data_IF_873192293968
#
_entry.id   IF_873192293968
#
_cell.length_a   1.000
_cell.length_b   1.000
_cell.length_c   1.000
_cell.angle_alpha   90.00
_cell.angle_beta   90.00
_cell.angle_gamma   90.00
#
_symmetry.space_group_name_H-M   'P 1'
#
loop_
_entity.id
_entity.type
_entity.pdbx_description
1 polymer ?
2 non-polymer ?
3 non-polymer ?
4 water ?
#
# COMPACT_ATOMS: atom_id res chain seq x y z
N UNK A 1 -19.80 4.20 3.98
CA UNK A 1 -19.91 5.25 2.93
C UNK A 1 -20.37 4.65 1.60
N UNK A 2 -21.09 5.46 0.79
CA UNK A 2 -21.68 4.98 -0.45
C UNK A 2 -20.71 5.20 -1.62
N UNK A 3 -21.04 4.55 -2.75
CA UNK A 3 -20.09 4.42 -3.85
C UNK A 3 -20.09 5.62 -4.79
N UNK A 4 -18.91 6.19 -5.00
CA UNK A 4 -18.68 7.31 -5.90
C UNK A 4 -17.64 6.91 -6.96
N UNK A 5 -17.57 7.70 -8.02
CA UNK A 5 -16.61 7.46 -9.09
C UNK A 5 -15.87 8.73 -9.46
N UNK A 6 -14.56 8.62 -9.57
CA UNK A 6 -13.71 9.69 -10.04
C UNK A 6 -13.54 9.56 -11.55
N UNK A 7 -14.01 10.56 -12.30
CA UNK A 7 -13.77 10.57 -13.73
C UNK A 7 -12.36 11.04 -14.03
N UNK A 8 -11.65 10.26 -14.82
CA UNK A 8 -10.33 10.60 -15.29
C UNK A 8 -10.35 10.57 -16.81
N UNK A 9 -9.55 11.44 -17.44
CA UNK A 9 -9.52 11.48 -18.91
C UNK A 9 -8.43 10.53 -19.40
N UNK A 10 -8.83 9.60 -20.25
CA UNK A 10 -7.92 8.65 -20.88
C UNK A 10 -7.22 7.77 -19.85
N UNK A 11 -7.78 7.65 -18.65
CA UNK A 11 -7.39 6.65 -17.66
C UNK A 11 -8.68 6.10 -17.07
N UNK A 12 -8.66 4.88 -16.56
CA UNK A 12 -9.93 4.30 -16.08
C UNK A 12 -10.46 5.03 -14.86
N UNK A 13 -11.77 5.19 -14.82
CA UNK A 13 -12.43 5.81 -13.67
C UNK A 13 -12.28 4.95 -12.43
N UNK A 14 -12.14 5.60 -11.29
CA UNK A 14 -11.87 4.92 -10.03
C UNK A 14 -13.08 5.01 -9.11
N UNK A 15 -13.44 3.89 -8.52
CA UNK A 15 -14.49 3.84 -7.51
C UNK A 15 -13.92 4.16 -6.13
N UNK A 16 -14.65 4.96 -5.36
CA UNK A 16 -14.18 5.30 -4.02
C UNK A 16 -15.37 5.52 -3.11
N UNK A 17 -15.10 5.45 -1.80
CA UNK A 17 -16.08 5.76 -0.77
C UNK A 17 -15.47 6.81 0.14
N UNK A 18 -16.19 7.91 0.38
CA UNK A 18 -15.65 9.07 1.07
C UNK A 18 -16.53 9.42 2.27
N UNK A 19 -15.87 9.69 3.38
CA UNK A 19 -16.52 10.11 4.62
C UNK A 19 -16.10 11.53 4.91
N UNK A 20 -17.08 12.41 5.14
CA UNK A 20 -16.82 13.80 5.49
C UNK A 20 -16.32 13.89 6.92
N UNK A 21 -15.45 14.86 7.18
CA UNK A 21 -15.03 15.14 8.54
C UNK A 21 -13.83 16.06 8.60
N UNK A 22 -13.23 16.09 9.79
CA UNK A 22 -12.10 16.95 10.05
C UNK A 22 -10.85 16.50 9.31
N UNK A 23 -9.93 17.46 9.10
CA UNK A 23 -8.59 17.10 8.65
C UNK A 23 -7.66 17.12 9.84
N UNK A 24 -6.56 16.36 9.79
CA UNK A 24 -6.12 15.53 8.66
C UNK A 24 -7.05 14.38 8.34
N UNK A 25 -7.27 14.17 7.07
CA UNK A 25 -7.96 12.98 6.63
C UNK A 25 -7.06 11.77 6.58
N UNK A 26 -7.69 10.61 6.43
CA UNK A 26 -7.02 9.34 6.24
C UNK A 26 -7.40 8.80 4.87
N UNK A 27 -6.42 8.24 4.16
CA UNK A 27 -6.65 7.49 2.93
C UNK A 27 -6.09 6.09 3.13
N UNK A 28 -6.92 5.07 2.90
CA UNK A 28 -6.50 3.69 2.97
C UNK A 28 -6.12 3.21 1.56
N UNK A 29 -4.92 2.68 1.43
CA UNK A 29 -4.38 2.20 0.16
C UNK A 29 -4.24 0.67 0.27
N UNK A 30 -5.01 -0.11 -0.49
CA UNK A 30 -5.09 -1.55 -0.24
C UNK A 30 -3.92 -2.37 -0.78
N UNK A 31 -3.94 -3.64 -0.38
CA UNK A 31 -2.95 -4.59 -0.82
C UNK A 31 -3.21 -5.10 -2.24
N UNK A 32 -2.27 -5.92 -2.71
CA UNK A 32 -2.28 -6.40 -4.10
C UNK A 32 -3.55 -7.20 -4.38
N UNK A 33 -4.27 -6.77 -5.41
CA UNK A 33 -5.52 -7.37 -5.86
C UNK A 33 -6.63 -7.26 -4.82
N UNK A 34 -6.43 -6.47 -3.78
CA UNK A 34 -7.42 -6.27 -2.74
C UNK A 34 -8.32 -5.10 -3.08
N UNK A 35 -9.61 -5.30 -2.88
CA UNK A 35 -10.56 -4.21 -3.01
C UNK A 35 -10.69 -3.44 -1.69
N UNK A 36 -11.48 -2.38 -1.72
CA UNK A 36 -11.64 -1.48 -0.60
C UNK A 36 -12.59 -2.01 0.48
N UNK A 37 -13.03 -3.26 0.35
CA UNK A 37 -14.02 -3.81 1.26
C UNK A 37 -13.43 -4.76 2.28
N UNK A 38 -12.11 -4.81 2.38
CA UNK A 38 -11.45 -5.70 3.33
C UNK A 38 -11.60 -5.24 4.77
N UNK A 39 -11.20 -6.16 5.66
CA UNK A 39 -11.39 -5.98 7.10
C UNK A 39 -10.68 -4.71 7.58
N UNK A 40 -9.42 -4.52 7.17
CA UNK A 40 -8.69 -3.37 7.68
C UNK A 40 -9.29 -2.05 7.17
N UNK A 41 -9.65 -2.00 5.89
CA UNK A 41 -10.19 -0.77 5.31
C UNK A 41 -11.46 -0.35 6.04
N UNK A 42 -12.35 -1.31 6.26
CA UNK A 42 -13.61 -1.04 6.94
C UNK A 42 -13.37 -0.65 8.40
N UNK A 43 -12.38 -1.26 9.06
CA UNK A 43 -12.11 -0.90 10.45
C UNK A 43 -11.57 0.53 10.55
N UNK A 44 -10.72 0.92 9.62
CA UNK A 44 -10.19 2.29 9.63
C UNK A 44 -11.31 3.29 9.37
N UNK A 45 -12.21 2.99 8.43
CA UNK A 45 -13.37 3.84 8.19
C UNK A 45 -14.21 4.02 9.45
N UNK A 46 -14.49 2.93 10.16
CA UNK A 46 -15.31 3.04 11.36
C UNK A 46 -14.61 3.85 12.44
N UNK A 47 -13.29 3.71 12.57
CA UNK A 47 -12.57 4.53 13.54
C UNK A 47 -12.61 6.01 13.16
N UNK A 48 -12.36 6.34 11.89
CA UNK A 48 -12.46 7.73 11.46
C UNK A 48 -13.85 8.28 11.71
N UNK A 49 -14.87 7.46 11.49
CA UNK A 49 -16.24 7.90 11.76
C UNK A 49 -16.41 8.23 13.24
N UNK A 50 -15.81 7.44 14.12
CA UNK A 50 -15.98 7.69 15.55
C UNK A 50 -15.19 8.90 16.01
N UNK A 51 -14.07 9.20 15.35
CA UNK A 51 -13.25 10.36 15.66
C UNK A 51 -13.73 11.63 14.97
N UNK A 52 -14.59 11.50 13.96
CA UNK A 52 -15.02 12.65 13.19
C UNK A 52 -14.01 13.17 12.16
N UNK A 53 -13.13 12.31 11.65
CA UNK A 53 -12.16 12.71 10.65
C UNK A 53 -12.55 12.22 9.27
N UNK A 54 -12.14 12.96 8.25
CA UNK A 54 -12.39 12.60 6.87
C UNK A 54 -11.64 11.31 6.51
N UNK A 55 -12.21 10.55 5.60
CA UNK A 55 -11.67 9.25 5.23
C UNK A 55 -12.04 8.91 3.80
N UNK A 56 -11.07 8.32 3.07
CA UNK A 56 -11.29 7.79 1.74
C UNK A 56 -10.74 6.38 1.64
N UNK A 57 -11.53 5.49 1.07
CA UNK A 57 -11.04 4.22 0.55
C UNK A 57 -11.45 4.13 -0.93
N UNK A 58 -10.69 3.34 -1.69
CA UNK A 58 -10.89 3.30 -3.13
C UNK A 58 -10.38 1.97 -3.68
N UNK A 59 -10.79 1.68 -4.92
CA UNK A 59 -10.37 0.48 -5.63
C UNK A 59 -9.37 0.85 -6.71
N UNK A 60 -8.26 0.11 -6.77
CA UNK A 60 -7.31 0.26 -7.86
C UNK A 60 -7.99 0.02 -9.21
N UNK A 61 -7.39 0.59 -10.27
CA UNK A 61 -7.77 0.25 -11.63
C UNK A 61 -7.83 -1.25 -11.76
N UNK A 62 -8.87 -1.78 -12.39
CA UNK A 62 -8.96 -3.19 -12.70
C UNK A 62 -9.49 -4.05 -11.58
N UNK A 63 -9.74 -3.46 -10.43
CA UNK A 63 -10.08 -4.18 -9.19
C UNK A 63 -11.41 -3.69 -8.67
N UNK A 64 -12.20 -4.62 -8.13
CA UNK A 64 -13.42 -4.24 -7.45
C UNK A 64 -14.38 -3.50 -8.35
N UNK A 65 -14.80 -2.32 -7.92
CA UNK A 65 -15.80 -1.53 -8.63
C UNK A 65 -15.19 -0.52 -9.61
N UNK A 66 -13.86 -0.42 -9.64
CA UNK A 66 -13.21 0.52 -10.55
C UNK A 66 -13.22 -0.03 -11.97
N UNK A 67 -13.09 0.89 -12.92
CA UNK A 67 -12.92 0.54 -14.32
C UNK A 67 -11.49 0.07 -14.59
N UNK A 68 -11.29 -0.47 -15.78
CA UNK A 68 -9.96 -0.90 -16.18
C UNK A 68 -9.86 -2.37 -16.47
N UNK A 69 -8.91 -2.72 -17.34
CA UNK A 69 -8.62 -4.10 -17.71
C UNK A 69 -7.47 -4.59 -16.84
N UNK A 70 -7.78 -5.50 -15.92
CA UNK A 70 -6.79 -5.96 -14.95
C UNK A 70 -5.57 -6.56 -15.65
N UNK A 71 -5.77 -7.14 -16.82
CA UNK A 71 -4.67 -7.76 -17.55
C UNK A 71 -3.61 -6.75 -17.98
N UNK A 72 -3.96 -5.47 -18.09
CA UNK A 72 -3.03 -4.44 -18.50
C UNK A 72 -2.51 -3.62 -17.32
N UNK A 73 -2.90 -3.96 -16.12
CA UNK A 73 -2.52 -3.15 -14.97
C UNK A 73 -1.07 -3.37 -14.61
N UNK A 74 -0.48 -2.34 -14.02
CA UNK A 74 0.92 -2.34 -13.64
C UNK A 74 1.10 -1.58 -12.33
N UNK A 75 2.24 -1.80 -11.69
CA UNK A 75 2.54 -1.02 -10.49
C UNK A 75 2.56 0.48 -10.84
N UNK A 76 3.04 0.82 -12.02
CA UNK A 76 3.09 2.24 -12.39
C UNK A 76 1.71 2.85 -12.51
N UNK A 77 0.77 2.09 -13.07
CA UNK A 77 -0.60 2.61 -13.21
C UNK A 77 -1.25 2.73 -11.83
N UNK A 78 -0.99 1.77 -10.95
CA UNK A 78 -1.57 1.83 -9.62
C UNK A 78 -0.96 2.94 -8.79
N UNK A 79 0.32 3.24 -9.02
CA UNK A 79 0.91 4.41 -8.40
C UNK A 79 0.18 5.68 -8.80
N UNK A 80 -0.10 5.82 -10.11
CA UNK A 80 -0.83 7.00 -10.58
C UNK A 80 -2.26 7.01 -10.04
N UNK A 81 -2.87 5.84 -9.83
CA UNK A 81 -4.19 5.79 -9.20
C UNK A 81 -4.17 6.46 -7.82
N UNK A 82 -3.18 6.11 -7.00
CA UNK A 82 -3.05 6.73 -5.68
C UNK A 82 -2.92 8.24 -5.81
N UNK A 83 -2.08 8.69 -6.75
CA UNK A 83 -1.94 10.13 -6.92
C UNK A 83 -3.25 10.76 -7.36
N UNK A 84 -4.03 10.07 -8.19
CA UNK A 84 -5.30 10.64 -8.64
C UNK A 84 -6.25 10.84 -7.46
N UNK A 85 -6.31 9.86 -6.55
CA UNK A 85 -7.17 10.00 -5.38
C UNK A 85 -6.68 11.16 -4.52
N UNK A 86 -5.39 11.22 -4.30
CA UNK A 86 -4.80 12.24 -3.45
C UNK A 86 -5.02 13.63 -4.03
N UNK A 87 -4.92 13.78 -5.37
CA UNK A 87 -5.04 15.08 -5.98
C UNK A 87 -6.50 15.50 -6.21
N UNK A 88 -7.35 14.55 -6.66
CA UNK A 88 -8.64 14.91 -7.20
C UNK A 88 -9.80 14.62 -6.27
N UNK A 89 -9.60 13.84 -5.21
CA UNK A 89 -10.65 13.56 -4.25
C UNK A 89 -10.30 14.14 -2.87
N UNK A 90 -9.11 13.84 -2.38
CA UNK A 90 -8.68 14.35 -1.07
C UNK A 90 -8.39 15.84 -1.09
N UNK A 91 -8.74 16.51 0.01
CA UNK A 91 -8.53 17.94 0.20
C UNK A 91 -7.89 18.15 1.56
N UNK A 92 -6.82 18.93 1.60
CA UNK A 92 -6.12 19.19 2.84
C UNK A 92 -5.18 18.08 3.27
N UNK A 93 -4.60 18.23 4.46
CA UNK A 93 -3.57 17.28 4.91
C UNK A 93 -4.12 15.87 5.10
N UNK A 94 -3.29 14.87 4.72
CA UNK A 94 -3.67 13.47 4.74
C UNK A 94 -2.65 12.59 5.44
N UNK A 95 -3.16 11.61 6.17
CA UNK A 95 -2.41 10.46 6.66
C UNK A 95 -2.70 9.29 5.74
N UNK A 96 -1.67 8.66 5.19
CA UNK A 96 -1.84 7.50 4.34
C UNK A 96 -1.62 6.23 5.14
N UNK A 97 -2.54 5.29 5.01
CA UNK A 97 -2.44 3.97 5.61
C UNK A 97 -2.35 2.97 4.46
N UNK A 98 -1.19 2.33 4.29
CA UNK A 98 -1.00 1.44 3.17
C UNK A 98 -0.69 0.01 3.58
N UNK A 99 -1.43 -0.95 3.01
CA UNK A 99 -1.23 -2.37 3.28
C UNK A 99 -0.53 -3.04 2.10
N UNK A 100 0.59 -3.72 2.37
CA UNK A 100 1.31 -4.52 1.38
C UNK A 100 1.70 -3.66 0.18
N UNK A 101 1.19 -3.94 -1.03
CA UNK A 101 1.42 -3.03 -2.17
C UNK A 101 1.11 -1.60 -1.81
N UNK A 102 0.05 -1.38 -1.05
CA UNK A 102 -0.33 -0.05 -0.66
C UNK A 102 0.74 0.65 0.16
N UNK A 103 1.51 -0.09 0.94
CA UNK A 103 2.63 0.49 1.65
C UNK A 103 3.78 0.90 0.73
N UNK A 104 4.00 0.15 -0.35
CA UNK A 104 4.97 0.56 -1.37
C UNK A 104 4.49 1.85 -2.00
N UNK A 105 3.22 1.89 -2.39
CA UNK A 105 2.69 3.04 -3.12
C UNK A 105 2.54 4.28 -2.23
N UNK A 106 2.29 4.12 -0.93
CA UNK A 106 2.18 5.29 -0.07
C UNK A 106 3.52 6.03 0.01
N UNK A 107 4.61 5.31 -0.12
CA UNK A 107 5.92 5.92 -0.15
C UNK A 107 6.07 6.79 -1.38
N UNK A 108 5.70 6.27 -2.55
CA UNK A 108 5.68 7.09 -3.75
C UNK A 108 4.82 8.32 -3.58
N UNK A 109 3.66 8.18 -2.94
CA UNK A 109 2.76 9.30 -2.80
C UNK A 109 3.37 10.39 -1.90
N UNK A 110 4.03 9.98 -0.83
CA UNK A 110 4.66 10.96 0.05
C UNK A 110 5.84 11.63 -0.62
N UNK A 111 6.57 10.91 -1.47
CA UNK A 111 7.65 11.53 -2.21
C UNK A 111 7.12 12.57 -3.17
N UNK A 112 6.01 12.25 -3.84
CA UNK A 112 5.45 13.10 -4.88
C UNK A 112 4.66 14.29 -4.33
N UNK A 113 4.09 14.16 -3.13
CA UNK A 113 3.20 15.16 -2.55
C UNK A 113 3.64 15.44 -1.11
N UNK A 114 4.84 15.99 -0.93
CA UNK A 114 5.39 16.14 0.42
C UNK A 114 4.67 17.18 1.27
N UNK A 115 3.93 18.08 0.65
CA UNK A 115 3.17 19.08 1.41
C UNK A 115 1.88 18.49 1.97
N UNK A 116 1.22 17.64 1.18
CA UNK A 116 -0.09 17.14 1.52
C UNK A 116 -0.06 15.92 2.42
N UNK A 117 0.94 15.06 2.25
CA UNK A 117 1.01 13.84 3.03
C UNK A 117 1.77 14.14 4.32
N UNK A 118 1.08 14.06 5.45
CA UNK A 118 1.70 14.49 6.69
C UNK A 118 2.17 13.34 7.58
N UNK A 119 1.80 12.10 7.27
CA UNK A 119 2.30 10.93 7.96
C UNK A 119 1.94 9.69 7.14
N UNK A 120 2.65 8.61 7.43
CA UNK A 120 2.49 7.32 6.79
C UNK A 120 2.40 6.21 7.84
N UNK A 121 1.44 5.32 7.63
CA UNK A 121 1.37 4.06 8.37
C UNK A 121 1.34 2.92 7.37
N UNK A 122 2.35 2.03 7.46
CA UNK A 122 2.43 0.87 6.59
C UNK A 122 2.10 -0.39 7.34
N UNK A 123 1.45 -1.33 6.65
CA UNK A 123 1.17 -2.64 7.20
C UNK A 123 1.73 -3.66 6.22
N UNK A 124 2.74 -4.43 6.66
CA UNK A 124 3.40 -5.43 5.82
C UNK A 124 3.88 -4.80 4.52
N UNK A 125 4.53 -3.63 4.65
CA UNK A 125 4.93 -2.79 3.53
C UNK A 125 5.74 -3.58 2.50
N UNK A 126 5.21 -3.66 1.29
CA UNK A 126 5.82 -4.50 0.25
C UNK A 126 6.70 -3.66 -0.66
N UNK A 127 7.61 -2.89 -0.07
CA UNK A 127 8.50 -2.05 -0.88
C UNK A 127 9.30 -2.93 -1.84
N UNK A 128 9.31 -2.51 -3.10
CA UNK A 128 10.00 -3.20 -4.18
C UNK A 128 9.46 -4.59 -4.38
N UNK A 129 8.24 -4.81 -3.88
CA UNK A 129 7.44 -5.99 -4.12
C UNK A 129 8.23 -7.25 -4.35
N UNK A 130 7.92 -7.92 -5.45
CA UNK A 130 8.56 -9.17 -5.85
C UNK A 130 9.75 -8.96 -6.78
N UNK A 131 10.05 -7.72 -7.16
CA UNK A 131 11.27 -7.48 -7.92
C UNK A 131 12.48 -7.98 -7.15
N UNK A 132 12.50 -7.72 -5.85
CA UNK A 132 13.60 -8.18 -5.00
C UNK A 132 13.78 -9.69 -5.13
N UNK A 133 12.69 -10.44 -4.99
CA UNK A 133 12.81 -11.90 -5.03
C UNK A 133 13.15 -12.39 -6.43
N UNK A 134 12.59 -11.75 -7.46
CA UNK A 134 12.93 -12.14 -8.82
C UNK A 134 14.44 -12.03 -9.04
N UNK A 135 15.06 -10.96 -8.58
CA UNK A 135 16.48 -10.75 -8.86
C UNK A 135 17.38 -11.55 -7.93
N UNK A 136 16.83 -12.10 -6.86
CA UNK A 136 17.59 -13.05 -6.04
C UNK A 136 17.57 -14.46 -6.62
N UNK A 137 16.62 -14.77 -7.50
CA UNK A 137 16.55 -16.09 -8.11
C UNK A 137 17.81 -16.37 -8.94
N UNK A 138 18.16 -17.64 -9.13
CA UNK A 138 19.32 -17.96 -9.97
C UNK A 138 19.04 -17.51 -11.40
N UNK A 139 20.12 -17.23 -12.12
CA UNK A 139 20.00 -16.63 -13.44
C UNK A 139 19.23 -17.54 -14.38
N UNK A 140 19.45 -18.85 -14.28
CA UNK A 140 18.74 -19.77 -15.18
C UNK A 140 17.23 -19.68 -14.99
N UNK A 141 16.78 -19.54 -13.73
CA UNK A 141 15.36 -19.38 -13.51
C UNK A 141 14.86 -18.06 -14.10
N UNK A 142 15.65 -16.99 -13.95
CA UNK A 142 15.26 -15.71 -14.52
C UNK A 142 15.07 -15.80 -16.02
N UNK A 143 15.94 -16.55 -16.70
CA UNK A 143 15.76 -16.70 -18.15
C UNK A 143 14.58 -17.61 -18.48
N UNK A 144 14.26 -18.56 -17.59
CA UNK A 144 13.10 -19.42 -17.84
C UNK A 144 11.81 -18.62 -17.74
N UNK A 145 11.71 -17.74 -16.74
CA UNK A 145 10.54 -16.89 -16.58
C UNK A 145 10.40 -15.98 -17.79
N UNK A 146 11.51 -15.43 -18.26
CA UNK A 146 11.49 -14.52 -19.39
C UNK A 146 11.02 -15.24 -20.66
N UNK A 147 11.56 -16.44 -20.92
CA UNK A 147 11.14 -17.21 -22.08
C UNK A 147 9.67 -17.59 -21.98
N UNK A 148 9.24 -18.07 -20.81
CA UNK A 148 7.85 -18.43 -20.60
C UNK A 148 6.95 -17.21 -20.63
N UNK A 149 7.46 -16.05 -20.19
CA UNK A 149 6.65 -14.85 -20.11
C UNK A 149 5.88 -14.69 -18.81
N UNK A 150 6.03 -15.62 -17.88
CA UNK A 150 5.36 -15.49 -16.59
C UNK A 150 6.15 -16.26 -15.55
N UNK A 151 5.98 -15.83 -14.31
CA UNK A 151 6.58 -16.42 -13.13
C UNK A 151 5.46 -17.09 -12.35
N UNK A 152 5.51 -18.41 -12.23
CA UNK A 152 4.53 -19.14 -11.44
C UNK A 152 5.01 -19.18 -10.00
N UNK A 153 4.23 -18.61 -9.10
CA UNK A 153 4.77 -18.24 -7.81
C UNK A 153 4.95 -19.46 -6.90
N UNK A 154 5.91 -19.38 -5.98
CA UNK A 154 6.02 -20.41 -4.94
C UNK A 154 4.68 -20.65 -4.27
N UNK A 155 4.50 -21.87 -3.76
CA UNK A 155 3.18 -22.26 -3.24
C UNK A 155 2.76 -21.40 -2.06
N UNK A 156 3.71 -20.89 -1.26
CA UNK A 156 3.31 -20.12 -0.09
C UNK A 156 2.47 -18.91 -0.49
N UNK A 157 2.69 -18.37 -1.69
CA UNK A 157 1.86 -17.25 -2.16
C UNK A 157 0.45 -17.70 -2.53
N UNK A 158 0.26 -18.99 -2.87
CA UNK A 158 -1.07 -19.47 -3.24
C UNK A 158 -2.06 -19.32 -2.09
N UNK A 159 -1.58 -19.43 -0.84
CA UNK A 159 -2.45 -19.29 0.32
C UNK A 159 -3.16 -17.94 0.37
N UNK A 160 -2.65 -16.94 -0.33
CA UNK A 160 -3.25 -15.61 -0.36
C UNK A 160 -3.97 -15.33 -1.68
N UNK A 161 -4.10 -16.33 -2.55
CA UNK A 161 -4.72 -16.15 -3.85
C UNK A 161 -3.81 -15.62 -4.94
N UNK A 162 -2.49 -15.73 -4.76
CA UNK A 162 -1.51 -15.31 -5.76
C UNK A 162 -0.90 -16.54 -6.41
N UNK A 163 -0.85 -16.54 -7.74
CA UNK A 163 -0.35 -17.74 -8.43
C UNK A 163 0.65 -17.43 -9.54
N UNK A 164 0.34 -16.50 -10.42
CA UNK A 164 1.17 -16.23 -11.60
C UNK A 164 1.37 -14.73 -11.77
N UNK A 165 2.54 -14.36 -12.31
CA UNK A 165 2.86 -12.97 -12.57
C UNK A 165 3.54 -12.81 -13.92
N UNK A 166 3.04 -11.97 -14.81
CA UNK A 166 3.69 -11.80 -16.10
C UNK A 166 5.08 -11.19 -15.97
N UNK A 167 5.97 -11.63 -16.86
CA UNK A 167 7.32 -11.09 -16.91
C UNK A 167 7.29 -9.59 -17.14
N UNK A 168 6.42 -9.13 -18.04
CA UNK A 168 6.30 -7.70 -18.34
C UNK A 168 5.94 -6.87 -17.12
N UNK A 169 5.09 -7.42 -16.23
CA UNK A 169 4.72 -6.74 -15.01
C UNK A 169 5.92 -6.59 -14.09
N UNK A 170 6.75 -7.64 -14.01
CA UNK A 170 7.93 -7.57 -13.16
C UNK A 170 8.88 -6.50 -13.68
N UNK A 171 9.11 -6.46 -14.99
CA UNK A 171 10.05 -5.52 -15.55
C UNK A 171 9.56 -4.08 -15.42
N UNK A 172 8.26 -3.85 -15.61
CA UNK A 172 7.73 -2.50 -15.39
C UNK A 172 7.90 -2.07 -13.95
N UNK A 173 7.69 -3.00 -13.01
CA UNK A 173 7.77 -2.66 -11.60
C UNK A 173 9.17 -2.22 -11.20
N UNK A 174 10.19 -2.57 -11.98
CA UNK A 174 11.56 -2.13 -11.71
C UNK A 174 11.68 -0.63 -11.71
N UNK A 175 10.83 0.06 -12.48
CA UNK A 175 10.87 1.52 -12.53
C UNK A 175 10.46 2.16 -11.21
N UNK A 176 9.78 1.43 -10.33
CA UNK A 176 9.18 1.98 -9.13
C UNK A 176 9.85 1.50 -7.86
N UNK A 177 10.97 0.80 -8.00
CA UNK A 177 11.72 0.36 -6.83
C UNK A 177 12.40 1.55 -6.16
N UNK A 178 12.50 1.46 -4.83
CA UNK A 178 12.99 2.54 -4.00
C UNK A 178 14.20 2.19 -3.14
N UNK A 179 14.46 0.91 -2.88
CA UNK A 179 15.45 0.57 -1.87
C UNK A 179 16.90 0.76 -2.32
N UNK A 180 17.14 1.05 -3.60
CA UNK A 180 18.48 1.29 -4.08
C UNK A 180 18.97 2.70 -3.80
N UNK A 181 18.14 3.55 -3.20
CA UNK A 181 18.46 4.95 -2.99
C UNK A 181 17.81 5.42 -1.70
N UNK A 182 18.26 6.55 -1.16
CA UNK A 182 17.49 7.19 -0.07
C UNK A 182 16.06 7.43 -0.51
N UNK A 183 15.14 7.27 0.45
CA UNK A 183 13.72 7.49 0.23
C UNK A 183 13.38 8.86 0.82
N UNK A 184 13.10 9.88 -0.02
CA UNK A 184 12.98 11.27 0.46
C UNK A 184 11.58 11.55 1.00
N UNK A 185 11.26 10.83 2.05
CA UNK A 185 10.06 11.01 2.85
C UNK A 185 10.52 11.72 4.12
N UNK A 186 9.90 12.85 4.46
CA UNK A 186 10.33 13.66 5.58
C UNK A 186 9.33 13.72 6.73
N UNK A 187 8.20 13.04 6.61
CA UNK A 187 7.15 13.06 7.62
C UNK A 187 7.30 11.88 8.58
N UNK A 188 6.49 11.84 9.63
CA UNK A 188 6.49 10.66 10.51
C UNK A 188 6.01 9.41 9.80
N UNK A 189 6.64 8.29 10.13
CA UNK A 189 6.32 7.00 9.52
C UNK A 189 6.23 5.94 10.60
N UNK A 190 5.18 5.12 10.53
CA UNK A 190 5.02 3.97 11.39
C UNK A 190 4.80 2.74 10.51
N UNK A 191 5.66 1.73 10.67
CA UNK A 191 5.67 0.52 9.84
C UNK A 191 5.37 -0.68 10.73
N UNK A 192 4.19 -1.24 10.57
CA UNK A 192 3.77 -2.45 11.28
C UNK A 192 4.10 -3.68 10.44
N UNK A 193 4.62 -4.72 11.09
CA UNK A 193 4.94 -5.92 10.32
C UNK A 193 4.85 -7.14 11.21
N UNK A 194 4.25 -8.20 10.68
CA UNK A 194 4.23 -9.49 11.38
C UNK A 194 5.51 -10.27 11.12
N UNK A 195 6.08 -10.83 12.18
CA UNK A 195 7.35 -11.52 12.00
C UNK A 195 7.19 -12.87 11.33
N UNK A 196 5.97 -13.41 11.30
CA UNK A 196 5.70 -14.66 10.60
C UNK A 196 5.12 -14.42 9.20
N UNK A 197 5.28 -13.21 8.67
CA UNK A 197 4.86 -12.88 7.30
C UNK A 197 5.64 -13.71 6.30
N UNK A 198 4.95 -14.60 5.60
CA UNK A 198 5.60 -15.45 4.61
C UNK A 198 5.59 -14.86 3.21
N UNK A 199 4.95 -13.72 3.01
CA UNK A 199 4.88 -13.05 1.71
C UNK A 199 5.93 -11.94 1.60
N UNK A 200 5.94 -11.03 2.56
CA UNK A 200 6.92 -9.95 2.64
C UNK A 200 7.70 -10.14 3.93
N UNK A 201 9.00 -10.40 3.89
CA UNK A 201 9.75 -10.61 5.13
C UNK A 201 9.72 -9.35 5.99
N UNK A 202 9.67 -9.55 7.31
CA UNK A 202 9.61 -8.41 8.21
C UNK A 202 10.83 -7.51 8.04
N UNK A 203 11.96 -8.09 7.65
CA UNK A 203 13.18 -7.30 7.46
C UNK A 203 13.00 -6.22 6.41
N UNK A 204 12.04 -6.39 5.51
CA UNK A 204 11.77 -5.36 4.51
C UNK A 204 11.40 -4.03 5.16
N UNK A 205 10.64 -4.08 6.25
CA UNK A 205 10.27 -2.82 6.92
C UNK A 205 11.48 -2.14 7.55
N UNK A 206 12.45 -2.91 8.03
CA UNK A 206 13.67 -2.32 8.54
C UNK A 206 14.49 -1.68 7.42
N UNK A 207 14.51 -2.31 6.24
CA UNK A 207 15.20 -1.72 5.09
C UNK A 207 14.56 -0.40 4.69
N UNK A 208 13.23 -0.36 4.66
CA UNK A 208 12.54 0.88 4.33
C UNK A 208 12.86 1.94 5.38
N UNK A 209 12.79 1.57 6.65
CA UNK A 209 13.07 2.54 7.70
C UNK A 209 14.46 3.13 7.55
N UNK A 210 15.43 2.29 7.21
CA UNK A 210 16.81 2.77 7.08
C UNK A 210 16.96 3.75 5.92
N UNK A 211 16.23 3.53 4.82
CA UNK A 211 16.37 4.37 3.64
C UNK A 211 15.61 5.68 3.77
N UNK A 212 14.50 5.69 4.52
CA UNK A 212 13.74 6.92 4.72
C UNK A 212 14.63 7.98 5.35
N UNK A 213 14.61 9.19 4.76
CA UNK A 213 15.44 10.25 5.28
C UNK A 213 14.88 10.81 6.59
N UNK A 214 13.56 10.77 6.78
CA UNK A 214 12.94 11.26 8.01
C UNK A 214 13.57 10.59 9.23
N UNK A 215 13.95 11.35 10.25
CA UNK A 215 14.41 10.69 11.48
C UNK A 215 13.30 10.01 12.26
N UNK A 216 12.03 10.34 12.00
CA UNK A 216 10.92 9.91 12.82
C UNK A 216 10.23 8.71 12.20
N UNK A 217 10.87 7.56 12.37
CA UNK A 217 10.35 6.30 11.86
C UNK A 217 10.39 5.29 12.99
N UNK A 218 9.25 4.64 13.25
CA UNK A 218 9.18 3.51 14.18
C UNK A 218 8.76 2.28 13.39
N UNK A 219 9.35 1.14 13.73
CA UNK A 219 8.95 -0.15 13.18
C UNK A 219 8.37 -0.98 14.32
N UNK A 220 7.15 -1.46 14.16
CA UNK A 220 6.47 -2.26 15.16
C UNK A 220 6.37 -3.68 14.64
N UNK A 221 7.09 -4.59 15.29
CA UNK A 221 7.21 -5.98 14.88
C UNK A 221 6.37 -6.84 15.81
N UNK A 222 5.39 -7.54 15.25
CA UNK A 222 4.49 -8.40 16.00
C UNK A 222 4.93 -9.84 15.83
N UNK A 223 5.27 -10.47 16.95
CA UNK A 223 5.96 -11.76 16.92
C UNK A 223 5.20 -12.81 16.13
N UNK A 224 3.89 -12.90 16.34
CA UNK A 224 3.09 -13.94 15.71
C UNK A 224 2.23 -13.40 14.58
N UNK A 225 2.51 -12.20 14.10
CA UNK A 225 1.72 -11.62 13.03
C UNK A 225 2.06 -12.25 11.70
N UNK A 226 1.03 -12.43 10.86
CA UNK A 226 1.19 -12.94 9.51
C UNK A 226 1.02 -11.79 8.52
N UNK A 227 0.91 -12.11 7.23
CA UNK A 227 0.94 -11.08 6.23
C UNK A 227 -0.29 -10.18 6.28
N UNK A 228 -1.48 -10.73 6.54
CA UNK A 228 -2.68 -9.91 6.45
C UNK A 228 -2.91 -9.00 7.65
N UNK A 229 -2.42 -9.38 8.83
CA UNK A 229 -2.49 -8.53 10.02
C UNK A 229 -3.91 -8.01 10.26
N UNK A 230 -4.87 -8.96 10.28
CA UNK A 230 -6.28 -8.59 10.39
C UNK A 230 -7.00 -9.31 11.52
N UNK A 231 -6.28 -10.01 12.39
CA UNK A 231 -6.91 -10.51 13.60
C UNK A 231 -7.37 -9.33 14.45
N UNK A 232 -8.29 -9.60 15.39
CA UNK A 232 -8.82 -8.52 16.21
C UNK A 232 -7.72 -7.74 16.89
N UNK A 233 -6.70 -8.42 17.42
CA UNK A 233 -5.59 -7.71 18.07
C UNK A 233 -4.79 -6.88 17.10
N UNK A 234 -4.66 -7.31 15.84
CA UNK A 234 -3.90 -6.55 14.85
C UNK A 234 -4.69 -5.31 14.43
N UNK A 235 -6.02 -5.43 14.36
CA UNK A 235 -6.85 -4.25 14.08
C UNK A 235 -6.72 -3.24 15.21
N UNK A 236 -6.73 -3.73 16.46
CA UNK A 236 -6.55 -2.83 17.59
C UNK A 236 -5.21 -2.12 17.52
N UNK A 237 -4.14 -2.84 17.16
CA UNK A 237 -2.84 -2.20 17.01
C UNK A 237 -2.87 -1.11 15.94
N UNK A 238 -3.49 -1.41 14.79
CA UNK A 238 -3.59 -0.40 13.74
C UNK A 238 -4.36 0.83 14.19
N UNK A 239 -5.50 0.65 14.85
CA UNK A 239 -6.29 1.78 15.30
C UNK A 239 -5.53 2.59 16.35
N UNK A 240 -4.86 1.91 17.28
CA UNK A 240 -4.07 2.61 18.27
C UNK A 240 -2.97 3.42 17.60
N UNK A 241 -2.34 2.86 16.56
CA UNK A 241 -1.28 3.57 15.86
C UNK A 241 -1.83 4.84 15.21
N UNK A 242 -3.00 4.74 14.58
CA UNK A 242 -3.61 5.92 13.97
C UNK A 242 -3.95 6.95 15.04
N UNK A 243 -4.59 6.51 16.12
CA UNK A 243 -5.02 7.43 17.16
C UNK A 243 -3.85 8.16 17.79
N UNK A 244 -2.75 7.44 18.04
CA UNK A 244 -1.56 8.04 18.64
C UNK A 244 -0.90 9.03 17.70
N UNK A 245 -0.93 8.73 16.40
CA UNK A 245 -0.33 9.62 15.41
C UNK A 245 -1.13 10.89 15.25
N UNK A 246 -2.47 10.79 15.20
CA UNK A 246 -3.28 11.99 15.12
C UNK A 246 -3.05 12.87 16.34
N UNK A 247 -2.99 12.28 17.53
CA UNK A 247 -2.69 13.02 18.76
C UNK A 247 -1.34 13.74 18.64
N UNK A 248 -0.29 13.01 18.24
CA UNK A 248 1.03 13.61 18.09
C UNK A 248 1.03 14.74 17.06
N UNK A 249 0.33 14.57 15.93
CA UNK A 249 0.29 15.60 14.90
C UNK A 249 -0.56 16.81 15.28
N UNK A 250 -1.36 16.72 16.35
CA UNK A 250 -2.28 17.80 16.68
C UNK A 250 -1.56 18.88 17.48
X LIG B 1 2.67 -10.06 -3.32
X LIG B 1 3.23 -8.67 -3.05
X LIG B 1 2.67 -8.24 -1.80
X LIG B 1 4.74 -8.70 -2.84
X LIG B 1 2.77 -7.64 -4.07
X LIG B 1 3.47 -7.53 -5.42
X LIG B 1 2.83 -8.30 -6.40
X LIG B 1 3.37 -6.06 -5.83
X LIG B 1 1.96 -10.00 -4.14
X LIG B 1 2.16 -10.42 -2.42
X LIG B 1 3.48 -10.74 -3.58
X LIG B 1 2.21 -7.38 -1.93
X LIG B 1 5.24 -8.62 -3.79
X LIG B 1 5.02 -9.64 -2.35
X LIG B 1 5.04 -7.87 -2.20
X LIG B 1 1.72 -7.83 -4.27
X LIG B 1 2.84 -6.65 -3.59
X LIG B 1 4.50 -7.88 -5.34
X LIG B 1 3.44 -8.44 -7.15
X LIG B 1 2.34 -5.71 -5.70
X LIG B 1 3.66 -5.95 -6.87
X LIG B 1 4.04 -5.46 -5.20
X LIG C 1 -13.37 9.18 -18.22
X LIG D 1 -14.20 -4.94 -13.95
X LIG E 1 20.94 -11.46 -7.83
X LIG F 1 -5.26 6.38 23.40
#
# INVERSE_FOLDING_TARGET
ASLSFLNRSELPNLAYKRLKGKTPGIIFIPGYLSNMNGIKAVAVEEFCKSLGHAFIRFDYSGIGSSDGNLAECTVGKWRKDVLSILDDVAEGPQILVGSSLGGWLMLHAAIARPEKVIALIGIATAADGLVTQYHALPVETQKEIEMKGEWTLPSRYNKEGYFRIPYSFIKEAEHHCLLHSPIPVTCPVRLLHGMKDEIVPWQRSLQVADRIVSPDVDVILRKQGDHRMKEKADIHLLICTIDDLIDKLS
MPD C1 C2 O2 CM C3 C4 O4 C5 H11 H12 H13 HO2 HM1 HM2 HM3 H31 H32 H4 HO4 H51 H52 H53
SR SR
SR SR
SR SR
SR SR
#
